data_IF_628492384927
#
_entry.id   IF_628492384927
#
_cell.length_a   1.000
_cell.length_b   1.000
_cell.length_c   1.000
_cell.angle_alpha   90.00
_cell.angle_beta   90.00
_cell.angle_gamma   90.00
#
_symmetry.space_group_name_H-M   'P 1'
#
loop_
_entity.id
_entity.type
_entity.pdbx_description
1 polymer ?
#
# COMPACT_ATOMS: atom_id res chain seq x y z
N UNK A 1 -6.05 3.86 19.53
CA UNK A 1 -4.98 4.67 18.93
C UNK A 1 -4.35 5.87 19.36
N UNK A 2 -3.34 6.01 19.67
CA UNK A 2 -2.79 7.26 20.61
C UNK A 2 -0.96 7.13 20.31
N UNK A 3 -0.55 8.99 19.94
CA UNK A 3 0.32 8.80 20.21
C UNK A 3 1.36 7.72 20.70
N UNK A 4 2.62 7.53 20.35
CA UNK A 4 3.54 6.06 20.59
C UNK A 4 2.39 4.77 20.52
N UNK A 5 1.41 4.12 19.94
CA UNK A 5 1.40 3.18 19.89
C UNK A 5 1.67 2.14 18.51
N UNK A 6 2.65 2.49 17.81
CA UNK A 6 3.28 2.29 16.71
C UNK A 6 4.14 0.95 17.34
N UNK A 7 3.99 -0.02 16.84
CA UNK A 7 4.94 -1.13 17.35
C UNK A 7 4.86 -2.46 16.04
N UNK A 8 6.15 -3.16 16.09
CA UNK A 8 6.08 -4.29 15.48
C UNK A 8 6.33 -5.55 16.24
N UNK A 9 5.32 -6.60 16.16
CA UNK A 9 5.76 -7.94 17.05
C UNK A 9 6.30 -9.12 15.85
N UNK A 10 7.41 -9.54 16.37
CA UNK A 10 7.52 -10.98 15.88
C UNK A 10 7.19 -12.29 16.32
N UNK A 11 6.36 -12.90 15.70
CA UNK A 11 6.24 -14.28 16.40
C UNK A 11 6.70 -15.27 16.04
N UNK A 12 6.87 -16.23 16.79
CA UNK A 12 8.52 -17.92 16.73
C UNK A 12 7.07 -18.74 16.81
N UNK A 13 7.35 -20.03 15.91
CA UNK A 13 6.60 -21.21 16.68
C UNK A 13 5.14 -20.38 16.18
N UNK A 14 4.55 -19.84 15.78
CA UNK A 14 3.37 -19.48 15.91
C UNK A 14 2.31 -20.87 15.08
N UNK A 15 2.83 -21.82 14.95
CA UNK A 15 2.08 -23.05 14.69
C UNK A 15 1.59 -23.97 15.42
N UNK A 16 2.31 -23.66 16.64
CA UNK A 16 2.43 -24.62 17.63
C UNK A 16 2.21 -23.85 19.36
N UNK A 17 3.38 -23.20 19.52
CA UNK A 17 3.41 -22.69 20.73
C UNK A 17 4.02 -20.91 20.55
N UNK A 18 3.26 -20.20 20.28
CA UNK A 18 3.61 -19.29 19.82
C UNK A 18 3.83 -18.26 20.81
N UNK A 19 5.24 -17.19 20.41
CA UNK A 19 5.93 -16.98 21.53
C UNK A 19 6.35 -15.58 20.76
N UNK A 20 5.57 -14.19 21.03
CA UNK A 20 5.78 -12.73 20.24
C UNK A 20 7.08 -12.19 20.84
N UNK A 21 7.76 -11.03 20.53
CA UNK A 21 8.82 -10.33 20.77
C UNK A 21 8.53 -9.18 19.84
N UNK A 22 8.55 -8.23 20.55
CA UNK A 22 8.29 -6.88 20.12
C UNK A 22 9.76 -6.02 19.50
N UNK A 23 9.61 -6.01 18.14
CA UNK A 23 11.08 -5.83 17.06
C UNK A 23 11.38 -4.58 17.13
N UNK A 24 10.06 -3.83 17.13
CA UNK A 24 10.11 -2.06 16.81
C UNK A 24 8.99 -1.30 17.37
N UNK A 25 8.85 -0.22 17.73
CA UNK A 25 8.15 0.42 18.36
C UNK A 25 8.88 1.96 18.99
N UNK A 26 7.91 3.04 19.16
CA UNK A 26 8.29 3.99 19.19
C UNK A 26 8.58 4.96 21.16
N UNK A 27 9.31 3.65 21.70
CA UNK A 27 9.41 4.25 22.81
C UNK A 27 8.55 4.50 24.25
N UNK A 28 7.07 4.11 23.86
CA UNK A 28 5.95 4.46 25.22
C UNK A 28 6.32 2.85 25.82
N UNK A 29 6.46 3.54 26.86
CA UNK A 29 7.16 1.68 28.12
C UNK A 29 8.45 1.67 28.10
N UNK A 30 8.78 0.44 28.55
CA UNK A 30 10.40 0.20 29.06
C UNK A 30 11.17 -0.78 28.62
N UNK A 31 11.00 -0.25 27.09
CA UNK A 31 11.90 -1.10 25.87
C UNK A 31 11.95 -0.01 24.55
N UNK A 32 12.84 1.04 24.69
CA UNK A 32 13.40 1.37 23.82
C UNK A 32 12.83 1.83 22.86
N UNK A 33 13.18 2.91 21.88
CA UNK A 33 12.60 2.84 20.81
C UNK A 33 13.48 3.04 19.32
N UNK A 34 12.30 2.78 18.25
CA UNK A 34 13.14 2.65 16.88
C UNK A 34 13.38 3.44 16.12
N UNK A 35 11.87 4.30 16.13
CA UNK A 35 11.61 4.84 15.47
C UNK A 35 12.10 6.39 15.98
N UNK A 36 12.75 7.69 14.94
CA UNK A 36 12.90 9.20 15.45
C UNK A 36 12.17 9.75 16.63
N UNK A 37 10.73 9.54 16.57
CA UNK A 37 9.53 10.44 17.82
C UNK A 37 8.68 9.31 18.59
N UNK A 38 8.45 9.42 19.26
CA UNK A 38 7.28 8.80 20.16
C UNK A 38 5.73 9.08 19.48
N UNK A 39 5.55 9.79 18.72
CA UNK A 39 4.11 10.15 17.89
C UNK A 39 3.61 9.56 17.22
N UNK A 40 3.78 8.50 16.26
CA UNK A 40 3.53 7.60 15.58
C UNK A 40 2.40 6.91 16.27
N UNK A 41 1.21 6.54 15.50
CA UNK A 41 -0.06 6.00 15.90
C UNK A 41 -0.30 4.44 15.37
N UNK A 42 0.26 4.60 14.19
CA UNK A 42 -0.04 3.49 13.70
C UNK A 42 1.58 2.89 12.81
N UNK A 43 1.65 1.73 12.42
CA UNK A 43 2.36 1.17 11.16
C UNK A 43 0.93 0.75 10.11
N UNK A 44 1.06 1.14 9.30
CA UNK A 44 0.07 1.52 8.28
C UNK A 44 0.64 0.43 7.82
N UNK A 45 1.56 0.35 7.02
CA UNK A 45 2.08 -0.69 6.09
C UNK A 45 3.33 -1.88 6.64
N UNK A 46 3.57 -3.45 6.59
CA UNK A 46 4.21 -3.83 6.30
C UNK A 46 5.17 -4.68 5.58
N UNK A 47 5.98 -5.19 5.34
CA UNK A 47 6.87 -6.08 4.42
C UNK A 47 7.91 -6.49 4.23
N UNK A 48 8.18 -7.75 3.70
CA UNK A 48 9.42 -8.73 4.15
C UNK A 48 10.13 -8.25 2.54
N UNK A 49 11.25 -7.59 2.56
CA UNK A 49 11.94 -7.16 0.79
C UNK A 49 12.90 -8.47 1.20
N UNK A 50 13.15 -8.58 -0.43
CA UNK A 50 13.82 -9.89 -0.69
C UNK A 50 14.17 -10.51 0.74
N UNK A 51 13.01 -11.11 0.85
CA UNK A 51 13.38 -12.20 2.08
C UNK A 51 14.29 -11.44 3.29
N UNK A 52 14.84 -10.92 3.36
CA UNK A 52 15.85 -10.35 4.67
C UNK A 52 15.71 -9.36 5.16
N UNK A 53 14.89 -8.39 4.60
CA UNK A 53 14.73 -6.71 5.15
C UNK A 53 13.23 -7.15 5.24
N UNK A 54 13.02 -6.23 6.79
CA UNK A 54 11.68 -6.01 6.53
C UNK A 54 11.37 -4.47 7.11
N UNK A 55 10.29 -4.11 6.08
CA UNK A 55 10.02 -2.84 5.68
C UNK A 55 8.87 -2.17 6.68
N UNK A 56 9.24 -1.08 7.03
CA UNK A 56 7.90 -0.40 8.00
C UNK A 56 7.35 1.09 7.69
N UNK A 57 6.06 1.33 6.91
CA UNK A 57 5.39 2.29 6.93
C UNK A 57 4.69 3.03 7.96
N UNK A 58 5.18 4.34 8.48
CA UNK A 58 4.48 4.69 9.65
C UNK A 58 3.46 5.90 9.29
N UNK A 59 3.09 6.58 9.70
CA UNK A 59 1.97 7.84 10.09
C UNK A 59 0.93 8.30 10.23
N UNK A 60 0.46 9.22 10.76
CA UNK A 60 -0.81 9.38 11.01
C UNK A 60 -1.11 10.92 10.73
N UNK A 61 -0.36 11.76 10.62
CA UNK A 61 -0.28 13.11 10.90
C UNK A 61 0.46 13.96 9.60
N UNK A 62 0.29 14.73 9.28
CA UNK A 62 1.34 15.72 8.40
C UNK A 62 2.74 15.71 8.51
N UNK A 63 2.98 15.16 7.71
CA UNK A 63 4.85 15.35 8.57
C UNK A 63 5.22 13.67 8.76
N UNK A 64 4.53 12.66 9.35
CA UNK A 64 4.84 11.51 9.40
C UNK A 64 5.24 10.48 8.77
N UNK A 65 4.83 10.29 7.95
CA UNK A 65 4.85 9.93 6.43
C UNK A 65 6.97 8.99 6.66
N UNK A 66 6.88 8.19 7.41
CA UNK A 66 8.19 7.78 7.23
C UNK A 66 8.56 6.29 7.06
N UNK A 67 9.34 5.83 5.89
CA UNK A 67 9.82 4.15 5.65
C UNK A 67 11.62 3.76 6.40
N UNK A 68 11.16 2.87 6.96
CA UNK A 68 12.10 2.38 8.23
C UNK A 68 12.41 0.83 7.95
N UNK A 69 13.22 0.39 8.01
CA UNK A 69 14.03 -0.84 7.38
C UNK A 69 15.21 -1.62 8.43
N UNK A 70 14.57 -2.83 8.76
CA UNK A 70 15.82 -3.15 9.52
C UNK A 70 15.86 -5.10 8.73
N UNK A 71 17.44 -5.33 9.01
CA UNK A 71 17.57 -6.50 8.45
C UNK A 71 16.71 -7.96 9.55
N UNK A 72 16.11 -8.66 9.07
CA UNK A 72 14.85 -10.06 9.56
C UNK A 72 15.97 -10.39 10.66
N UNK A 73 16.96 -10.49 10.70
CA UNK A 73 18.02 -10.89 11.44
C UNK A 73 18.27 -10.33 12.54
N UNK A 74 18.25 -9.25 12.94
CA UNK A 74 19.05 -8.14 13.96
C UNK A 74 18.04 -7.61 14.22
N UNK A 75 16.53 -7.47 14.03
CA UNK A 75 15.77 -6.26 14.12
C UNK A 75 15.56 -6.22 16.08
N UNK A 76 15.50 -5.59 16.55
CA UNK A 76 15.41 -5.63 18.00
C UNK A 76 14.78 -4.01 18.15
N UNK A 77 13.97 -3.93 19.24
CA UNK A 77 13.69 -2.38 19.43
C UNK A 77 14.56 -1.48 19.47
N UNK A 78 15.75 -1.47 19.81
CA UNK A 78 16.81 -0.32 20.05
C UNK A 78 17.32 -0.54 18.96
N UNK A 79 17.59 -1.15 17.99
CA UNK A 79 18.28 -1.72 17.39
C UNK A 79 18.47 -1.83 16.12
N UNK A 80 19.01 -1.38 15.03
CA UNK A 80 19.02 -1.88 13.57
C UNK A 80 17.82 -1.99 12.31
N UNK A 81 17.51 -0.79 13.14
CA UNK A 81 16.49 -0.14 12.24
C UNK A 81 17.12 1.17 11.94
N UNK A 82 16.97 1.32 10.61
CA UNK A 82 17.17 2.15 9.42
C UNK A 82 16.20 3.64 8.78
N UNK A 83 15.97 4.45 8.66
CA UNK A 83 15.20 5.42 8.01
C UNK A 83 15.85 5.54 6.88
N UNK A 84 14.63 5.05 5.64
CA UNK A 84 15.02 5.02 4.35
C UNK A 84 14.28 6.23 3.68
N UNK A 85 13.14 6.65 3.95
CA UNK A 85 12.23 7.62 2.98
C UNK A 85 11.79 8.45 4.38
N UNK A 86 11.57 9.82 4.20
CA UNK A 86 10.80 10.66 4.86
C UNK A 86 10.32 12.03 4.37
N UNK A 87 9.58 12.73 5.20
CA UNK A 87 9.13 13.99 4.78
C UNK A 87 9.96 15.11 4.98
N UNK A 88 10.70 14.92 6.09
CA UNK A 88 11.41 15.97 6.15
C UNK A 88 11.64 16.40 8.26
N UNK A 89 10.78 16.11 8.42
CA UNK A 89 10.63 15.97 9.96
C UNK A 89 11.40 14.97 10.52
N UNK A 90 11.73 15.67 11.52
CA UNK A 90 12.98 14.70 11.95
C UNK A 90 14.48 14.89 11.23
N UNK A 91 15.39 14.22 11.99
CA UNK A 91 16.53 14.48 11.41
C UNK A 91 17.14 13.26 10.24
N UNK A 92 17.38 13.91 8.90
CA UNK A 92 17.84 13.24 8.13
C UNK A 92 16.75 13.54 6.61
N UNK A 93 16.80 14.87 6.36
CA UNK A 93 16.48 14.89 4.77
C UNK A 93 15.06 14.71 4.39
N UNK A 94 14.81 14.73 2.92
CA UNK A 94 13.08 14.90 2.52
C UNK A 94 13.29 13.52 1.63
N UNK A 95 12.24 12.98 1.48
CA UNK A 95 11.98 11.93 -0.21
C UNK A 95 10.75 12.48 -0.61
N UNK A 96 10.18 12.77 0.45
CA UNK A 96 8.65 13.13 -0.85
C UNK A 96 8.23 14.40 0.18
N UNK A 97 6.95 15.10 -0.29
CA UNK A 97 6.50 16.26 0.43
C UNK A 97 6.63 16.18 1.92
N UNK A 98 6.67 17.27 2.95
CA UNK A 98 5.66 17.58 4.22
C UNK A 98 4.64 17.16 4.20
N UNK A 99 4.01 17.09 3.60
CA UNK A 99 2.17 17.72 3.52
C UNK A 99 1.74 16.18 3.60
N UNK A 100 2.39 14.77 3.31
CA UNK A 100 2.49 13.17 3.51
C UNK A 100 2.16 12.96 4.41
N UNK A 101 0.77 12.50 5.06
CA UNK A 101 0.61 12.01 6.21
C UNK A 101 0.92 10.66 6.41
N UNK A 102 1.38 9.79 5.54
CA UNK A 102 0.92 8.28 5.46
C UNK A 102 1.79 7.49 4.76
N UNK A 103 2.21 5.97 5.32
CA UNK A 103 3.10 5.41 4.17
C UNK A 103 1.75 3.83 4.27
N UNK A 104 1.21 4.23 3.07
CA UNK A 104 -0.38 3.41 3.28
C UNK A 104 0.25 1.71 2.78
N UNK A 105 0.77 1.87 2.02
CA UNK A 105 1.11 0.32 0.81
C UNK A 105 2.55 0.40 0.58
N UNK A 106 2.99 -1.14 0.79
CA UNK A 106 4.16 -1.15 0.06
C UNK A 106 4.33 -2.81 -0.39
N UNK A 107 5.04 -2.33 -1.61
CA UNK A 107 5.54 -3.80 -2.14
C UNK A 107 7.06 -3.73 -2.78
N UNK A 108 7.52 -4.59 -3.25
CA UNK A 108 8.48 -5.12 -3.38
C UNK A 108 8.94 -5.95 -4.78
N UNK A 109 9.94 -5.62 -5.43
CA UNK A 109 10.39 -6.72 -6.41
C UNK A 109 12.20 -6.37 -6.32
N UNK A 110 12.96 -7.75 -6.05
CA UNK A 110 13.84 -7.87 -5.50
C UNK A 110 14.20 -6.99 -4.58
N UNK A 111 15.49 -6.02 -4.87
CA UNK A 111 15.87 -5.22 -3.86
C UNK A 111 14.78 -3.62 -3.80
N UNK A 112 13.90 -3.57 -4.93
CA UNK A 112 13.50 -2.33 -5.40
C UNK A 112 12.16 -2.73 -4.16
N UNK A 113 11.87 -1.36 -3.77
CA UNK A 113 10.85 -0.91 -2.73
C UNK A 113 9.92 -0.17 -3.70
N UNK A 114 8.01 0.16 -3.47
CA UNK A 114 7.38 0.46 -3.64
C UNK A 114 6.91 1.11 -2.86
N UNK A 115 6.50 2.59 -2.65
CA UNK A 115 5.80 3.19 -1.87
C UNK A 115 4.48 3.99 -2.21
N UNK A 116 3.53 3.55 -1.81
CA UNK A 116 2.02 4.02 -2.01
C UNK A 116 1.79 4.86 -0.63
N UNK A 117 1.48 6.29 -1.21
CA UNK A 117 1.38 7.53 -0.01
C UNK A 117 -0.17 8.00 0.10
N UNK A 118 -0.21 8.56 0.88
CA UNK A 118 -1.66 9.96 0.69
C UNK A 118 -2.10 9.50 2.25
N UNK A 119 -3.44 10.69 2.73
CA UNK A 119 -4.25 10.43 3.22
C UNK A 119 -5.59 11.82 3.17
N UNK A 120 -5.02 13.02 1.89
CA UNK A 120 -5.32 13.94 1.40
C UNK A 120 -5.34 13.86 -0.12
N UNK A 121 -6.83 14.50 -0.78
CA UNK A 121 -6.77 14.84 -1.94
C UNK A 121 -5.43 15.12 -3.09
N UNK A 122 -5.43 14.37 -4.11
CA UNK A 122 -3.71 14.61 -4.47
C UNK A 122 -2.53 14.44 -3.63
N UNK A 123 -2.11 13.67 -2.61
CA UNK A 123 -1.12 13.04 -2.12
C UNK A 123 -1.29 11.36 -2.75
N UNK A 124 -2.19 10.46 -3.51
CA UNK A 124 -1.93 9.28 -3.89
C UNK A 124 -0.70 9.02 -4.65
N UNK A 125 0.44 8.88 -3.85
CA UNK A 125 1.84 8.84 -5.21
C UNK A 125 2.61 7.59 -5.06
N UNK A 126 2.82 7.34 -5.69
CA UNK A 126 4.05 6.10 -6.16
C UNK A 126 5.49 6.41 -6.27
N UNK A 127 6.10 6.01 -5.04
CA UNK A 127 7.68 6.13 -5.25
C UNK A 127 8.14 4.75 -5.08
N UNK A 128 9.64 4.91 -5.49
CA UNK A 128 10.07 3.96 -5.69
C UNK A 128 11.86 4.10 -5.33
N UNK A 129 12.60 3.71 -4.66
CA UNK A 129 13.89 3.33 -4.49
C UNK A 129 14.08 1.63 -4.54
N UNK A 130 16.04 1.80 -4.69
CA UNK A 130 16.43 0.42 -4.59
C UNK A 130 17.56 0.39 -3.01
N UNK A 131 17.21 -0.47 -2.87
CA UNK A 131 17.48 -0.76 -1.31
C UNK A 131 18.40 -1.37 -1.30
N UNK A 132 18.90 -1.79 -2.61
CA UNK A 132 20.40 -2.55 -2.98
C UNK A 132 21.38 -1.45 -3.43
N UNK A 133 20.80 -0.11 -3.39
CA UNK A 133 21.65 1.23 -3.60
C UNK A 133 22.24 2.15 -3.12
N UNK A 134 21.55 3.82 -3.12
CA UNK A 134 21.61 4.49 -2.84
C UNK A 134 20.25 5.38 -2.00
N UNK A 135 19.62 3.87 -1.98
CA UNK A 135 18.05 4.31 -0.81
C UNK A 135 18.30 5.04 0.18
N UNK A 136 18.26 6.31 0.64
CA UNK A 136 18.42 7.12 1.77
C UNK A 136 16.98 7.88 1.65
N UNK A 137 17.16 8.93 3.04
CA UNK A 137 16.11 10.06 2.97
C UNK A 137 16.62 11.30 2.17
N UNK A 138 17.60 11.37 1.76
CA UNK A 138 17.95 12.74 0.63
C UNK A 138 18.33 12.04 -0.57
N UNK A 139 18.35 10.59 -0.99
CA UNK A 139 18.24 10.22 -2.47
C UNK A 139 18.07 9.24 -2.80
N UNK A 140 18.11 8.64 -3.82
CA UNK A 140 17.59 7.33 -4.24
C UNK A 140 16.46 7.19 -4.74
N UNK A 141 14.84 8.04 -4.56
CA UNK A 141 13.71 7.91 -4.72
C UNK A 141 13.57 8.42 -5.37
N UNK A 142 12.28 8.13 -6.10
CA UNK A 142 11.74 8.89 -7.67
C UNK A 142 10.47 8.62 -7.65
N UNK A 143 9.47 9.36 -7.76
CA UNK A 143 8.16 9.30 -7.88
C UNK A 143 7.85 8.62 -9.20
N UNK A 144 7.03 7.62 -9.12
CA UNK A 144 7.14 6.34 -10.42
C UNK A 144 5.32 7.09 -11.01
N UNK A 145 4.26 7.01 -10.24
CA UNK A 145 3.30 7.60 -10.16
C UNK A 145 2.96 8.88 -9.02
N UNK A 146 1.19 9.32 -9.71
CA UNK A 146 0.81 10.27 -8.58
C UNK A 146 -0.01 11.12 -9.10
N UNK A 147 -0.67 11.92 -8.92
CA UNK A 147 -1.76 12.98 -9.28
C UNK A 147 -1.71 14.10 -10.10
N UNK A 148 -0.03 14.29 -9.85
CA UNK A 148 0.55 15.51 -10.30
C UNK A 148 1.51 15.11 -11.61
N UNK A 149 2.28 13.83 -11.14
CA UNK A 149 2.82 13.22 -12.59
C UNK A 149 2.43 12.41 -13.78
N UNK A 150 2.88 13.50 -14.82
CA UNK A 150 2.45 12.97 -16.27
C UNK A 150 1.43 12.26 -15.94
N UNK A 151 0.23 13.00 -14.94
CA UNK A 151 -1.33 12.44 -15.43
C UNK A 151 -1.57 10.84 -15.31
N UNK A 152 -0.24 10.14 -14.37
CA UNK A 152 -0.84 8.73 -13.99
C UNK A 152 -2.28 8.07 -13.73
N UNK A 153 -2.56 9.29 -12.96
CA UNK A 153 -3.90 8.79 -12.93
C UNK A 153 -5.18 9.88 -13.78
N UNK A 154 -6.17 9.21 -14.15
CA UNK A 154 -7.07 10.21 -14.80
C UNK A 154 -7.97 11.28 -13.98
N UNK A 155 -7.58 11.48 -12.42
CA UNK A 155 -7.95 12.16 -11.26
C UNK A 155 -6.97 12.73 -10.55
N UNK A 156 -7.06 13.88 -10.68
CA UNK A 156 -6.31 14.82 -9.26
C UNK A 156 -6.63 14.43 -7.44
N UNK A 157 -7.89 13.57 -7.60
CA UNK A 157 -8.55 13.56 -6.30
C UNK A 157 -8.47 12.61 -5.67
N UNK A 158 -7.93 11.45 -6.20
CA UNK A 158 -7.48 10.28 -5.11
C UNK A 158 -6.17 11.00 -3.64
N UNK A 159 -7.22 10.15 -2.46
CA UNK A 159 -6.69 10.76 -1.59
C UNK A 159 -5.41 9.90 -1.32
N UNK A 160 -5.17 8.24 -2.18
CA UNK A 160 -4.33 7.22 -1.59
C UNK A 160 -4.08 6.47 -2.58
N UNK A 161 -3.28 6.18 -2.06
CA UNK A 161 -2.72 4.48 -2.82
C UNK A 161 -2.54 3.04 -1.57
N UNK A 162 -4.11 2.57 -1.71
CA UNK A 162 -4.39 1.86 -0.71
C UNK A 162 -3.41 0.42 -0.69
N UNK A 163 -3.29 0.62 -1.83
CA UNK A 163 -2.76 -0.88 -1.89
C UNK A 163 -1.89 -0.99 -2.81
N UNK A 164 -0.28 -1.86 -2.97
CA UNK A 164 0.63 -2.19 -4.10
C UNK A 164 0.79 -3.51 -3.82
N UNK A 165 1.28 -4.26 -5.26
CA UNK A 165 1.97 -5.19 -5.63
C UNK A 165 2.50 -5.18 -7.18
N UNK A 166 3.96 -5.80 -6.67
CA UNK A 166 4.73 -5.32 -7.86
C UNK A 166 5.14 -6.60 -7.89
N UNK A 167 5.91 -7.26 -9.25
CA UNK A 167 6.27 -8.40 -10.05
C UNK A 167 7.18 -7.90 -10.84
N UNK A 168 8.40 -7.94 -11.36
CA UNK A 168 9.97 -7.48 -11.80
C UNK A 168 9.49 -6.42 -12.13
N UNK A 169 9.31 -5.72 -13.29
CA UNK A 169 9.65 -3.77 -13.35
C UNK A 169 7.49 -3.36 -13.32
N UNK A 170 6.44 -4.28 -13.13
CA UNK A 170 5.76 -4.13 -12.61
C UNK A 170 4.99 -3.74 -11.90
N UNK A 171 4.04 -2.55 -11.59
CA UNK A 171 3.58 -2.41 -10.55
C UNK A 171 2.11 -2.14 -10.50
N UNK A 172 0.77 -2.39 -9.65
CA UNK A 172 -0.42 -2.87 -9.87
C UNK A 172 -0.82 -1.53 -8.62
N UNK A 173 -1.79 -0.65 -8.80
CA UNK A 173 -1.93 0.03 -7.70
C UNK A 173 -3.61 0.15 -7.60
N UNK A 174 -3.77 0.00 -6.38
CA UNK A 174 -5.20 -0.10 -5.86
C UNK A 174 -5.56 1.31 -5.45
N UNK A 175 -6.19 2.11 -5.90
CA UNK A 175 -6.65 3.52 -5.88
C UNK A 175 -8.37 3.81 -5.41
N UNK A 176 -8.55 4.85 -5.03
CA UNK A 176 -10.10 5.03 -4.59
C UNK A 176 -10.28 5.61 -3.66
N UNK A 177 -11.49 6.62 -3.01
CA UNK A 177 -11.51 7.46 -2.16
C UNK A 177 -13.00 7.64 -1.92
N UNK A 178 -14.25 7.85 -2.83
CA UNK A 178 -15.67 8.21 -2.53
C UNK A 178 -15.88 7.48 -3.46
N UNK A 179 -17.31 7.08 -3.83
CA UNK A 179 -18.47 6.19 -4.40
C UNK A 179 -18.00 6.30 -5.71
N UNK A 180 -17.79 4.75 -6.56
CA UNK A 180 -17.65 4.80 -7.85
C UNK A 180 -15.84 5.45 -8.09
N UNK A 181 -15.09 5.49 -7.08
CA UNK A 181 -13.64 5.64 -7.69
C UNK A 181 -12.57 4.38 -7.14
N UNK A 182 -13.17 3.24 -6.97
CA UNK A 182 -11.97 1.95 -6.77
C UNK A 182 -11.49 1.98 -7.98
N UNK A 183 -10.36 1.66 -7.71
CA UNK A 183 -9.76 1.74 -9.55
C UNK A 183 -8.57 1.01 -9.08
N UNK A 184 -8.05 0.11 -10.56
CA UNK A 184 -6.46 -0.59 -10.84
C UNK A 184 -6.14 -0.59 -11.45
N UNK A 185 -4.88 0.61 -11.20
CA UNK A 185 -3.62 0.66 -12.12
C UNK A 185 -2.80 0.01 -12.32
N UNK A 186 -2.30 -0.28 -13.66
CA UNK A 186 -1.11 -0.96 -13.99
C UNK A 186 0.04 -0.49 -14.71
N UNK A 187 1.20 -0.03 -13.74
CA UNK A 187 2.57 0.56 -14.39
C UNK A 187 3.47 -0.83 -15.18
N UNK A 188 3.30 -0.19 -16.12
CA UNK A 188 4.66 -0.74 -16.74
C UNK A 188 6.01 -0.24 -17.00
N UNK A 189 7.20 -0.88 -16.78
CA UNK A 189 8.94 -0.10 -16.83
C UNK A 189 8.70 0.44 -15.42
N UNK A 190 8.13 0.18 -14.42
CA UNK A 190 8.11 1.50 -13.37
C UNK A 190 9.40 1.71 -12.79
N UNK A 191 10.30 0.91 -13.43
CA UNK A 191 11.76 0.86 -12.77
C UNK A 191 12.80 2.02 -13.56
N UNK A 192 12.03 2.58 -15.15
CA UNK A 192 12.81 3.02 -15.52
C UNK A 192 12.20 4.19 -16.50
N UNK A 193 11.02 3.65 -16.74
CA UNK A 193 10.03 5.09 -17.78
C UNK A 193 8.83 4.28 -17.28
N UNK A 194 7.96 4.86 -16.04
CA UNK A 194 6.47 4.30 -15.90
C UNK A 194 5.55 4.73 -16.96
N UNK A 195 4.88 3.88 -17.32
CA UNK A 195 4.07 4.07 -17.59
C UNK A 195 2.20 3.41 -17.58
N UNK A 196 1.32 4.42 -16.55
CA UNK A 196 0.11 3.64 -16.47
C UNK A 196 -0.72 4.00 -16.87
N UNK A 197 -1.63 2.93 -16.76
CA UNK A 197 -3.01 2.71 -17.76
C UNK A 197 -4.19 1.68 -16.60
N UNK A 198 -5.31 2.38 -16.27
CA UNK A 198 -6.17 1.68 -15.82
C UNK A 198 -6.46 0.35 -16.64
N UNK A 199 -6.81 -0.57 -15.89
CA UNK A 199 -7.39 -2.06 -15.88
C UNK A 199 -8.31 -2.41 -15.44
N UNK A 200 -8.73 -1.97 -14.29
CA UNK A 200 -10.06 -1.88 -13.61
C UNK A 200 -10.54 -1.26 -12.68
N UNK A 201 -12.01 -1.01 -12.92
CA UNK A 201 -12.60 0.32 -11.92
C UNK A 201 -14.06 -0.02 -11.99
N UNK A 202 -14.95 0.84 -11.51
CA UNK A 202 -16.41 0.63 -11.23
C UNK A 202 -17.15 1.33 -12.47
N UNK A 203 -16.74 1.84 -13.16
CA UNK A 203 -17.34 2.95 -14.09
C UNK A 203 -17.59 4.38 -14.16
N UNK A 204 -16.91 5.19 -13.58
CA UNK A 204 -16.66 5.73 -13.48
C UNK A 204 -15.76 7.05 -13.97
N UNK A 205 -15.47 7.40 -15.30
CA UNK A 205 -14.33 7.98 -16.12
C UNK A 205 -14.37 7.11 -17.28
N UNK A 206 -13.46 7.21 -18.01
CA UNK A 206 -13.51 6.79 -19.51
C UNK A 206 -13.63 5.08 -19.57
N UNK A 207 -14.23 4.85 -20.09
CA UNK A 207 -14.60 3.29 -20.32
C UNK A 207 -14.79 2.17 -19.98
N UNK A 208 -16.11 2.10 -18.89
CA UNK A 208 -16.15 0.23 -18.85
C UNK A 208 -16.10 0.01 -17.57
N UNK A 209 -16.88 -0.80 -16.83
CA UNK A 209 -16.49 -1.39 -16.35
C UNK A 209 -16.25 -2.76 -15.46
N UNK A 210 -14.98 -2.98 -14.43
CA UNK A 210 -14.67 -4.02 -14.22
C UNK A 210 -15.48 -4.83 -13.11
N UNK A 211 -15.69 -4.07 -12.37
CA UNK A 211 -16.96 -4.83 -11.25
C UNK A 211 -18.19 -4.23 -11.44
N UNK A 212 -19.43 -5.31 -11.79
CA UNK A 212 -20.47 -4.69 -12.49
C UNK A 212 -21.86 -3.73 -11.28
N UNK A 213 -22.28 -2.93 -11.92
CA UNK A 213 -23.06 -1.91 -10.64
C UNK A 213 -23.70 -3.26 -10.37
N UNK A 214 -23.25 -4.32 -9.72
CA UNK A 214 -24.44 -5.44 -9.04
C UNK A 214 -25.28 -4.66 -7.68
N UNK A 215 -26.41 -4.21 -8.36
CA UNK A 215 -27.45 -3.98 -7.32
C UNK A 215 -27.13 -2.34 -6.71
N UNK A 216 -26.74 -1.23 -7.99
CA UNK A 216 -26.39 -0.20 -6.74
C UNK A 216 -25.09 -0.08 -6.78
N UNK A 217 -24.44 -0.80 -5.57
CA UNK A 217 -23.04 -0.44 -4.89
C UNK A 217 -22.04 -0.15 -6.03
N UNK A 218 -21.53 1.12 -5.37
CA UNK A 218 -20.50 2.04 -5.48
C UNK A 218 -19.12 1.64 -4.70
N UNK A 219 -18.08 0.74 -5.43
CA UNK A 219 -16.64 0.72 -4.44
C UNK A 219 -16.06 1.88 -4.01
N UNK A 220 -15.52 2.08 -3.03
CA UNK A 220 -15.37 3.47 -2.69
C UNK A 220 -13.23 3.31 -3.16
N UNK A 221 -12.40 2.07 -3.25
CA UNK A 221 -11.63 1.83 -3.25
C UNK A 221 -11.17 0.64 -2.85
N UNK A 222 -10.09 0.30 -3.47
CA UNK A 222 -9.40 -1.14 -3.40
C UNK A 222 -8.24 -1.76 -2.27
N UNK A 223 -9.03 -1.92 -1.40
CA UNK A 223 -8.33 -1.88 -0.28
C UNK A 223 -7.12 -3.06 0.02
N UNK A 224 -7.00 -4.28 -1.33
CA UNK A 224 -6.37 -4.98 -1.06
C UNK A 224 -5.58 -5.33 -2.34
N UNK A 225 -4.66 -6.02 -2.74
CA UNK A 225 -4.31 -6.00 -4.07
C UNK A 225 -3.27 -7.72 -4.03
N UNK A 226 -2.85 -8.83 -4.46
CA UNK A 226 -2.82 -9.74 -4.43
C UNK A 226 -2.05 -10.36 -5.72
N UNK A 227 -0.86 -10.69 -6.10
CA UNK A 227 -0.49 -11.27 -7.26
C UNK A 227 0.06 -12.94 -6.93
N UNK A 228 -0.74 -13.61 -7.71
CA UNK A 228 -0.50 -14.89 -7.51
C UNK A 228 -0.42 -15.65 -8.99
N UNK A 229 1.08 -16.01 -9.42
CA UNK A 229 1.26 -16.31 -10.85
C UNK A 229 0.83 -15.01 -11.76
N UNK A 230 0.29 -15.86 -12.73
CA UNK A 230 -0.70 -14.56 -13.75
C UNK A 230 -2.06 -14.03 -13.07
N UNK A 231 -2.79 -14.46 -12.26
CA UNK A 231 -3.68 -14.16 -11.07
C UNK A 231 -3.76 -13.00 -10.46
N UNK A 232 -3.71 -11.52 -10.55
CA UNK A 232 -4.27 -10.55 -10.11
C UNK A 232 -5.71 -10.60 -8.98
N UNK A 233 -5.58 -10.70 -7.98
CA UNK A 233 -6.88 -10.65 -7.04
C UNK A 233 -6.83 -8.91 -6.33
N UNK A 234 -8.53 -8.80 -6.23
CA UNK A 234 -8.40 -7.18 -5.68
C UNK A 234 -9.54 -7.15 -4.94
N UNK A 235 -9.49 -6.99 -3.47
CA UNK A 235 -10.87 -6.80 -2.94
C UNK A 235 -11.11 -5.53 -2.88
N UNK A 236 -12.26 -4.73 -2.72
CA UNK A 236 -13.31 -3.84 -3.38
C UNK A 236 -13.78 -3.59 -1.93
N UNK A 237 -13.50 -2.10 -1.62
CA UNK A 237 -14.58 -1.87 -0.22
C UNK A 237 -16.03 -1.19 -0.85
N UNK A 238 -17.31 -1.13 -0.18
CA UNK A 238 -17.88 -0.24 -0.29
C UNK A 238 -18.40 0.30 0.97
N UNK A 239 -19.22 1.82 1.09
CA UNK A 239 -19.56 2.74 2.85
C UNK A 239 -20.45 1.84 2.79
N UNK A 240 -21.39 1.14 1.63
CA UNK A 240 -23.42 1.03 2.31
C UNK A 240 -22.84 -0.13 2.57
N UNK A 241 -23.73 -0.12 3.95
CA UNK A 241 -24.28 -1.72 4.37
C UNK A 241 -24.59 -2.44 4.12
N UNK A 242 -24.98 -2.43 2.35
CA UNK A 242 -25.65 -3.76 2.31
C UNK A 242 -25.25 -4.06 0.63
N UNK A 243 -23.55 -3.77 0.60
CA UNK A 243 -22.80 -4.51 -0.77
C UNK A 243 -21.16 -3.86 -0.69
N UNK A 244 -20.88 -4.49 1.03
CA UNK A 244 -19.65 -4.44 1.76
C UNK A 244 -17.99 -5.01 0.84
N UNK A 245 -18.02 -6.23 1.08
CA UNK A 245 -16.55 -6.49 0.34
C UNK A 245 -17.06 -7.85 -0.75
N UNK A 246 -15.89 -7.27 -1.55
CA UNK A 246 -15.88 -8.28 -2.53
C UNK A 246 -14.05 -8.16 -3.38
N UNK A 247 -14.39 -9.86 -3.69
CA UNK A 247 -13.36 -10.45 -4.20
C UNK A 247 -13.74 -10.69 -6.13
N UNK A 248 -12.31 -9.96 -6.61
CA UNK A 248 -12.15 -9.87 -7.65
C UNK A 248 -11.00 -10.50 -8.28
N UNK A 249 -10.72 -11.13 -9.17
CA UNK A 249 -9.66 -11.58 -10.37
C UNK A 249 -10.05 -11.34 -11.94
N UNK A 250 -8.15 -11.16 -12.43
CA UNK A 250 -8.16 -11.56 -13.53
C UNK A 250 -6.86 -12.25 -14.10
N UNK A 251 -6.66 -12.65 -15.19
CA UNK A 251 -5.54 -13.11 -15.45
C UNK A 251 -4.54 -12.15 -16.20
N UNK A 252 -3.56 -11.14 -15.51
CA UNK A 252 -2.41 -10.57 -16.16
C UNK A 252 -1.92 -10.40 -17.20
N UNK A 253 -1.55 -12.11 -17.78
CA UNK A 253 -1.09 -12.17 -18.66
C UNK A 253 -2.10 -12.13 -20.51
N UNK A 254 -2.92 -11.92 -19.54
CA UNK A 254 -4.53 -11.99 -20.92
C UNK A 254 -4.61 -10.48 -21.26
N UNK A 255 -6.05 -10.69 -20.98
CA UNK A 255 -7.08 -9.37 -21.44
C UNK A 255 -7.69 -8.56 -19.94
N UNK A 256 -6.77 -8.31 -18.95
CA UNK A 256 -7.01 -7.85 -18.06
C UNK A 256 -7.49 -6.47 -18.38
N UNK A 257 -8.64 -5.62 -18.25
CA UNK A 257 -8.78 -3.92 -18.83
C UNK A 257 -10.19 -3.78 -18.06
N UNK A 258 -10.34 -2.52 -18.22
CA UNK A 258 -11.38 -2.32 -17.32
C UNK A 258 -13.00 -2.54 -18.24
N UNK A 259 -12.69 -3.10 -19.15
CA UNK A 259 -14.53 -4.33 -19.50
C UNK A 259 -14.55 -5.53 -19.50
N UNK A 260 -13.39 -5.98 -19.86
CA UNK A 260 -13.52 -7.85 -19.91
C UNK A 260 -12.35 -7.96 -18.96
N UNK A 261 -11.88 -9.64 -18.54
CA UNK A 261 -11.16 -9.90 -18.23
C UNK A 261 -11.80 -10.46 -16.21
N UNK A 262 -12.54 -9.26 -15.87
CA UNK A 262 -12.56 -9.57 -14.37
C UNK A 262 -13.63 -10.88 -13.92
N UNK A 263 -13.59 -11.63 -13.15
CA UNK A 263 -14.24 -12.67 -12.11
C UNK A 263 -14.63 -12.31 -11.04
N UNK A 264 -15.52 -12.14 -10.79
CA UNK A 264 -15.89 -11.76 -9.31
C UNK A 264 -15.99 -13.72 -8.43
N UNK A 265 -14.92 -13.73 -7.52
CA UNK A 265 -14.62 -14.95 -6.84
C UNK A 265 -15.13 -15.14 -5.20
N UNK A 266 -15.72 -13.95 -4.80
CA UNK A 266 -16.32 -13.51 -3.29
C UNK A 266 -16.73 -12.71 -3.28
N UNK A 267 -17.70 -12.12 -2.10
CA UNK A 267 -18.60 -11.43 -2.10
C UNK A 267 -19.79 -11.60 -1.51
N UNK A 268 -20.22 -10.46 -0.79
CA UNK A 268 -21.53 -10.44 0.00
C UNK A 268 -23.03 -10.88 -0.54
N UNK A 269 -22.66 -11.32 -2.22
CA UNK A 269 -23.57 -11.40 -2.99
C UNK A 269 -23.63 -12.66 -4.17
N UNK A 270 -22.27 -13.63 -3.91
CA UNK A 270 -21.65 -14.38 -4.43
C UNK A 270 -21.77 -15.59 -3.35
N UNK A 271 -23.09 -16.64 -3.90
CA UNK A 271 -23.27 -17.97 -3.34
C UNK A 271 -23.32 -17.42 -1.30
N UNK A 272 -23.50 -16.21 -0.61
CA UNK A 272 -23.56 -16.27 0.86
C UNK A 272 -22.09 -16.29 1.36
N UNK A 273 -21.23 -16.27 0.35
CA UNK A 273 -19.11 -16.12 0.59
C UNK A 273 -18.89 -15.66 1.83
N UNK A 274 -19.16 -14.74 1.65
CA UNK A 274 -19.51 -14.30 3.40
C UNK A 274 -21.02 -14.02 3.90
N UNK A 275 -21.01 -14.49 5.11
CA UNK A 275 -21.87 -14.19 6.00
C UNK A 275 -22.59 -13.20 5.59
N UNK A 276 -24.02 -13.26 5.68
CA UNK A 276 -25.01 -11.75 5.56
C UNK A 276 -24.43 -11.51 7.35
N UNK A 277 -24.36 -10.52 7.20
CA UNK A 277 -24.46 -9.66 8.65
C UNK A 277 -25.37 -8.91 8.59
N UNK A 278 -26.77 -9.50 9.62
CA UNK A 278 -28.12 -9.12 9.48
C UNK A 278 -27.75 -7.72 10.70
#
# INVERSE_FOLDING_TARGET
>A
TGAGDAEVWKCTSCDSTPTWTKVGGDGTGSAGQSWATNTYEEVASLIIVNGTTLAVGLGTSAGDAELWTCATSSCTVTTGWTKRGGDATGSGGQSWSNTIDEIRSLASSGTVIYVGTGVTAGEADVWRCDLGGTCTTTSGWTQVGGDTLNTSWASSTYERVWSLVASGTTVYAGLGDTAADAEVWKCTSCDTSPSWSKIGGDGTGISGQSWGNVSGASFLYVSSLALMGNQLFVGASSSAGTSGAELWRCDVSGTCSTTVGWTRVAGDYLNDSWGVYG
#
